data_IF_475260222587
#
_entry.id   IF_475260222587
#
_cell.length_a   1.000
_cell.length_b   1.000
_cell.length_c   1.000
_cell.angle_alpha   90.00
_cell.angle_beta   90.00
_cell.angle_gamma   90.00
#
_symmetry.space_group_name_H-M   'P 1'
#
loop_
_entity.id
_entity.type
_entity.pdbx_description
1 polymer ?
#
# COMPACT_ATOMS: atom_id res chain seq x y z
N UNK A 1 0.32 -16.41 -1.67
CA UNK A 1 0.14 -15.63 -0.25
C UNK A 1 1.61 -15.49 -0.18
N UNK A 2 2.43 -15.76 0.41
CA UNK A 2 3.41 -15.25 0.71
C UNK A 2 4.53 -14.51 -0.26
N UNK A 3 4.18 -14.57 -1.58
CA UNK A 3 5.21 -14.27 -2.65
C UNK A 3 4.19 -13.17 -2.28
N UNK A 4 2.94 -12.48 -2.04
CA UNK A 4 2.26 -11.14 -2.29
C UNK A 4 2.60 -10.27 -0.71
N UNK A 5 3.28 -10.91 -0.01
CA UNK A 5 3.37 -10.87 1.64
C UNK A 5 4.66 -10.18 1.19
N UNK A 6 5.32 -11.02 0.69
CA UNK A 6 6.70 -10.37 0.11
C UNK A 6 6.96 -9.32 -0.55
N UNK A 7 6.34 -9.44 -1.62
CA UNK A 7 6.07 -8.27 -2.67
C UNK A 7 5.61 -7.13 -2.18
N UNK A 8 4.56 -7.07 -0.85
CA UNK A 8 3.90 -5.83 -0.56
C UNK A 8 4.66 -5.44 0.65
N UNK A 9 5.73 -6.42 1.39
CA UNK A 9 6.42 -5.77 1.96
C UNK A 9 7.89 -4.98 1.79
N UNK A 10 8.31 -5.37 0.62
CA UNK A 10 9.14 -4.58 -0.29
C UNK A 10 8.93 -3.59 -1.25
N UNK A 11 7.60 -3.12 -1.07
CA UNK A 11 6.98 -2.16 -1.69
C UNK A 11 6.92 -0.89 -0.64
N UNK A 12 5.82 -1.31 0.17
CA UNK A 12 5.63 -0.47 1.43
C UNK A 12 5.45 -0.21 2.41
N UNK A 13 7.26 -0.56 2.78
CA UNK A 13 7.64 -0.53 3.58
C UNK A 13 8.39 0.84 3.30
N UNK A 14 8.51 0.96 2.22
CA UNK A 14 9.62 2.94 2.24
C UNK A 14 8.20 4.08 2.01
N UNK A 15 7.19 3.73 2.14
CA UNK A 15 5.79 4.43 2.47
C UNK A 15 6.08 5.38 3.95
N UNK A 16 6.71 4.62 5.05
CA UNK A 16 6.26 4.40 6.63
C UNK A 16 8.13 5.28 6.49
N UNK A 17 9.20 4.39 6.11
CA UNK A 17 10.39 4.94 6.54
C UNK A 17 11.32 5.30 5.74
N UNK A 18 10.30 5.97 4.31
CA UNK A 18 11.44 7.42 3.39
C UNK A 18 11.10 8.64 4.18
N UNK A 19 10.24 9.14 4.87
CA UNK A 19 9.96 10.08 5.92
C UNK A 19 10.52 10.05 6.74
N UNK A 20 10.85 8.77 7.51
CA UNK A 20 11.88 9.14 8.35
C UNK A 20 13.31 9.19 8.33
N UNK A 21 13.89 8.44 7.30
CA UNK A 21 14.90 8.39 6.70
C UNK A 21 15.20 9.98 6.22
N UNK A 22 14.33 10.32 5.47
CA UNK A 22 14.56 12.00 5.02
C UNK A 22 14.71 13.23 6.56
N UNK A 23 14.35 12.80 7.47
CA UNK A 23 14.42 13.40 8.50
C UNK A 23 15.56 13.72 9.44
N UNK A 24 16.09 11.89 9.94
CA UNK A 24 17.70 11.83 10.12
C UNK A 24 18.39 11.46 8.82
N UNK A 25 18.43 11.92 7.60
CA UNK A 25 19.73 12.55 6.87
C UNK A 25 19.11 14.40 7.17
N UNK A 26 18.35 15.01 7.57
CA UNK A 26 18.98 16.35 7.77
C UNK A 26 19.33 16.34 8.93
N UNK A 27 18.71 15.56 9.67
CA UNK A 27 19.35 16.09 11.55
C UNK A 27 21.06 15.89 11.54
N UNK A 28 21.22 14.28 10.69
CA UNK A 28 22.85 14.59 10.30
C UNK A 28 23.48 15.11 9.37
N UNK A 29 23.09 15.83 8.25
CA UNK A 29 24.17 16.10 7.08
C UNK A 29 23.76 17.68 7.57
N UNK A 30 22.56 18.01 7.76
CA UNK A 30 22.03 19.60 7.51
C UNK A 30 21.66 20.10 6.43
N UNK A 31 21.65 19.25 5.50
CA UNK A 31 20.97 19.28 4.08
C UNK A 31 19.94 18.46 3.42
N UNK A 32 19.43 19.26 3.22
CA UNK A 32 18.31 18.46 1.89
C UNK A 32 18.73 17.63 0.82
N UNK A 33 19.25 16.41 1.00
CA UNK A 33 20.05 15.46 -0.09
C UNK A 33 18.67 14.89 -1.24
N UNK A 34 19.03 14.45 -2.22
CA UNK A 34 17.78 13.82 -3.12
C UNK A 34 17.69 13.02 -2.98
N UNK A 35 18.67 12.01 -2.13
CA UNK A 35 18.78 10.31 -2.11
C UNK A 35 19.02 10.55 -0.70
N UNK A 36 18.49 9.78 0.15
CA UNK A 36 19.03 9.50 1.65
C UNK A 36 18.87 7.97 1.58
N UNK A 37 20.27 7.16 1.80
CA UNK A 37 20.27 6.01 2.27
C UNK A 37 19.09 5.74 3.46
N UNK A 38 18.25 4.84 3.43
CA UNK A 38 17.74 4.27 4.86
C UNK A 38 18.14 3.14 5.06
N UNK A 39 18.41 3.92 6.87
CA UNK A 39 19.28 2.98 7.96
C UNK A 39 18.19 1.76 8.10
N UNK A 40 19.32 0.76 7.78
CA UNK A 40 18.32 -0.82 8.41
C UNK A 40 17.92 -0.65 9.49
N UNK A 41 18.43 -0.05 10.79
CA UNK A 41 17.18 -0.32 11.61
C UNK A 41 15.94 0.25 11.27
N UNK A 42 16.01 1.56 10.49
CA UNK A 42 14.48 2.44 10.66
C UNK A 42 14.01 0.95 9.46
N UNK A 43 14.11 0.32 8.24
CA UNK A 43 13.54 -0.79 7.70
C UNK A 43 12.80 -1.65 8.99
N UNK A 44 14.14 -2.50 9.79
CA UNK A 44 12.88 -2.91 10.92
C UNK A 44 11.74 -2.49 11.11
N UNK A 45 12.25 -1.27 12.12
CA UNK A 45 11.05 -0.47 12.32
C UNK A 45 9.84 -0.54 11.97
N UNK A 46 9.70 -0.34 10.86
CA UNK A 46 8.73 -0.14 9.50
C UNK A 46 8.39 -1.35 9.36
N UNK A 47 9.30 -3.07 9.13
CA UNK A 47 8.56 -4.41 8.77
C UNK A 47 8.02 -4.63 10.25
N UNK A 48 7.84 -4.38 11.60
CA UNK A 48 7.67 -4.70 12.72
C UNK A 48 6.10 -4.03 12.84
N UNK A 49 6.20 -2.70 12.13
CA UNK A 49 4.62 -1.66 12.28
C UNK A 49 3.65 -2.44 11.20
N UNK A 50 4.49 -3.08 9.67
CA UNK A 50 3.81 -3.94 9.06
C UNK A 50 2.93 -4.31 9.47
N UNK A 51 3.91 -5.72 10.00
CA UNK A 51 3.38 -6.83 10.75
C UNK A 51 2.11 -6.76 11.56
N UNK A 52 2.23 -6.00 12.79
CA UNK A 52 1.57 -5.48 13.95
C UNK A 52 0.27 -4.87 12.98
N UNK A 53 0.70 -3.89 12.17
CA UNK A 53 -0.79 -3.79 11.55
C UNK A 53 -2.11 -4.48 10.79
N UNK A 54 -1.03 -5.09 10.21
CA UNK A 54 -1.88 -6.80 9.27
C UNK A 54 -2.54 -7.86 10.64
N UNK A 55 -2.05 -8.09 11.39
CA UNK A 55 -1.93 -8.99 12.76
C UNK A 55 -3.37 -8.07 13.61
N UNK A 56 -3.47 -7.01 13.96
CA UNK A 56 -4.21 -6.23 14.41
C UNK A 56 -5.82 -5.38 13.76
N UNK A 57 -5.97 -4.77 12.14
CA UNK A 57 -6.42 -4.34 11.31
C UNK A 57 -6.47 -4.90 10.72
N UNK A 58 -5.61 -6.13 9.61
CA UNK A 58 -5.79 -6.68 8.62
C UNK A 58 -7.06 -7.30 7.90
N UNK A 59 -7.38 -7.75 8.97
CA UNK A 59 -8.43 -8.94 8.48
C UNK A 59 -9.78 -8.19 7.83
N UNK A 60 -10.48 -6.91 8.13
CA UNK A 60 -11.44 -6.56 7.41
C UNK A 60 -11.37 -6.46 6.40
N UNK A 61 -10.02 -5.98 5.89
CA UNK A 61 -9.16 -5.38 4.56
C UNK A 61 -9.26 -6.98 3.57
N UNK A 62 -8.44 -7.73 4.06
CA UNK A 62 -8.74 -9.25 3.71
C UNK A 62 -9.72 -9.79 3.05
N UNK A 63 -11.11 -9.60 4.19
CA UNK A 63 -12.40 -10.36 4.06
C UNK A 63 -12.93 -9.46 2.96
N UNK A 64 -12.67 -8.18 2.29
CA UNK A 64 -13.45 -7.13 1.36
C UNK A 64 -12.64 -7.46 0.25
N UNK A 65 -11.66 -7.99 0.25
CA UNK A 65 -11.00 -8.45 -1.02
C UNK A 65 -11.06 -9.67 -1.30
N UNK A 66 -11.56 -10.55 -0.48
CA UNK A 66 -11.52 -12.31 -1.02
C UNK A 66 -12.71 -12.57 -1.16
N UNK A 67 -14.15 -11.84 -0.71
CA UNK A 67 -15.43 -12.03 -1.06
C UNK A 67 -16.35 -11.16 -1.15
N UNK A 68 -16.14 -10.12 -1.05
CA UNK A 68 -16.57 -8.80 -1.67
C UNK A 68 -17.05 -8.40 -3.10
N UNK A 69 -15.86 -8.91 -4.01
CA UNK A 69 -15.51 -8.20 -5.36
C UNK A 69 -15.89 -9.54 -6.50
N UNK A 70 -15.34 -10.43 -6.32
CA UNK A 70 -16.12 -12.08 -6.92
C UNK A 70 -15.84 -12.81 -6.20
N UNK A 71 -16.22 -14.12 -6.49
CA UNK A 71 -16.44 -15.15 -5.66
C UNK A 71 -15.03 -15.93 -6.31
N UNK A 72 -14.10 -15.99 -5.16
CA UNK A 72 -12.67 -16.87 -5.53
C UNK A 72 -12.50 -17.97 -4.98
N UNK A 73 -12.31 -19.04 -5.94
CA UNK A 73 -12.09 -20.02 -5.84
C UNK A 73 -9.79 -20.34 -5.69
N UNK A 74 -9.89 -21.30 -5.11
CA UNK A 74 -8.33 -21.31 -4.67
C UNK A 74 -7.45 -21.03 -6.15
N UNK A 75 -7.43 -21.83 -6.72
CA UNK A 75 -6.83 -21.37 -8.20
C UNK A 75 -7.04 -20.11 -8.96
N UNK A 76 -8.45 -19.23 -8.44
CA UNK A 76 -8.36 -18.08 -9.00
C UNK A 76 -7.50 -17.24 -8.68
N UNK A 77 -7.87 -17.09 -6.27
CA UNK A 77 -7.12 -16.96 -5.50
C UNK A 77 -5.31 -16.23 -5.64
N UNK A 78 -5.24 -17.63 -6.13
CA UNK A 78 -3.83 -18.04 -6.25
C UNK A 78 -3.69 -17.16 -8.06
N UNK A 79 -4.28 -17.45 -8.80
CA UNK A 79 -3.86 -16.26 -9.98
C UNK A 79 -3.86 -14.80 -9.80
N UNK A 80 -4.66 -14.98 -8.95
CA UNK A 80 -4.88 -12.93 -8.55
C UNK A 80 -3.91 -12.61 -7.77
N UNK A 81 -3.00 -13.51 -7.09
CA UNK A 81 -1.96 -13.04 -5.93
C UNK A 81 -0.62 -13.41 -6.87
N UNK A 82 -0.79 -13.85 -7.89
CA UNK A 82 0.91 -14.52 -8.23
C UNK A 82 0.55 -13.21 -9.28
N UNK A 83 -0.32 -13.04 -10.50
CA UNK A 83 -0.27 -11.81 -11.28
C UNK A 83 0.31 -10.30 -10.21
N UNK A 84 -0.85 -10.21 -8.93
CA UNK A 84 -0.41 -8.85 -8.16
C UNK A 84 1.18 -9.08 -7.33
N UNK A 85 1.29 -10.04 -6.76
CA UNK A 85 2.53 -10.54 -6.55
C UNK A 85 4.19 -9.85 -7.46
N UNK A 86 3.92 -10.32 -8.84
CA UNK A 86 4.80 -10.47 -10.36
C UNK A 86 4.80 -8.65 -10.93
N UNK A 87 3.50 -7.81 -10.40
CA UNK A 87 3.56 -6.75 -11.03
C UNK A 87 4.13 -5.87 -9.99
N UNK A 88 4.21 -6.34 -8.36
CA UNK A 88 4.62 -5.42 -7.45
C UNK A 88 5.90 -5.86 -7.52
N UNK A 89 6.51 -6.78 -7.70
CA UNK A 89 8.08 -6.97 -7.34
C UNK A 89 8.82 -6.44 -8.64
N UNK A 90 8.13 -6.38 -9.73
CA UNK A 90 8.60 -5.45 -10.92
C UNK A 90 9.03 -4.46 -10.64
N UNK A 91 7.72 -3.77 -9.86
CA UNK A 91 7.94 -2.10 -9.83
C UNK A 91 8.70 -2.02 -9.05
N UNK A 92 8.70 -2.47 -7.78
CA UNK A 92 9.70 -1.72 -6.84
C UNK A 92 11.34 -2.62 -7.15
N UNK A 93 11.32 -3.59 -8.06
CA UNK A 93 12.78 -3.75 -8.78
C UNK A 93 13.26 -2.44 -9.37
N UNK A 94 12.22 -1.95 -10.00
CA UNK A 94 12.21 -0.68 -10.88
C UNK A 94 12.74 0.36 -9.66
N UNK A 95 12.26 0.47 -8.65
CA UNK A 95 12.55 1.67 -7.94
C UNK A 95 11.13 2.13 -7.75
N UNK A 96 9.93 2.04 -8.35
CA UNK A 96 8.93 2.64 -9.22
C UNK A 96 8.03 2.65 -7.81
N UNK A 97 7.25 3.42 -7.01
CA UNK A 97 6.68 3.50 -6.22
C UNK A 97 4.80 3.01 -6.20
N UNK A 98 4.33 2.19 -5.85
CA UNK A 98 3.36 1.74 -6.82
C UNK A 98 2.27 1.25 -5.59
N UNK A 99 0.77 1.64 -6.23
CA UNK A 99 -0.54 1.02 -4.94
C UNK A 99 -0.60 -0.46 -5.39
N UNK A 100 -0.26 -1.37 -4.17
CA UNK A 100 -0.34 -2.68 -4.02
C UNK A 100 -1.74 -3.05 -4.03
N UNK A 101 -2.36 -1.97 -3.38
CA UNK A 101 -3.93 -2.17 -3.18
C UNK A 101 -4.98 -1.91 -4.90
N UNK A 102 -4.31 -1.16 -5.38
CA UNK A 102 -4.63 -1.14 -6.71
C UNK A 102 -4.64 -2.42 -7.72
N UNK A 103 -3.26 -2.75 -7.74
CA UNK A 103 -2.54 -4.07 -8.17
C UNK A 103 -3.64 -5.27 -7.50
N UNK A 104 -3.96 -5.68 -6.61
CA UNK A 104 -4.60 -6.85 -6.04
C UNK A 104 -6.12 -6.60 -6.27
N UNK A 105 -6.68 -5.36 -6.54
CA UNK A 105 -8.05 -4.99 -6.72
C UNK A 105 -8.46 -5.50 -8.42
N UNK A 106 -7.24 -5.18 -9.00
CA UNK A 106 -7.15 -5.37 -10.60
C UNK A 106 -7.19 -6.88 -10.84
N UNK A 107 -5.98 -7.34 -10.17
CA UNK A 107 -6.18 -8.67 -10.27
C UNK A 107 -6.67 -9.29 -9.82
N UNK A 108 -7.87 -9.27 -9.20
CA UNK A 108 -8.93 -10.04 -8.10
C UNK A 108 -10.44 -9.54 -9.80
N UNK A 109 -9.97 -7.86 -10.21
CA UNK A 109 -11.03 -7.85 -11.44
C UNK A 109 -10.98 -8.60 -12.64
N UNK A 110 -9.86 -8.89 -12.67
CA UNK A 110 -9.40 -9.48 -13.97
C UNK A 110 -9.67 -10.98 -13.98
N UNK A 111 -9.78 -11.53 -12.77
CA UNK A 111 -10.41 -12.69 -12.61
C UNK A 111 -11.93 -12.97 -12.76
N UNK A 112 -12.39 -12.30 -11.94
CA UNK A 112 -13.81 -12.02 -12.16
C UNK A 112 -14.43 -12.03 -13.29
N UNK A 113 -13.51 -10.82 -14.49
CA UNK A 113 -13.74 -10.53 -15.85
C UNK A 113 -13.87 -11.70 -16.64
N UNK A 114 -13.11 -12.67 -16.39
CA UNK A 114 -12.72 -13.67 -17.36
C UNK A 114 -13.94 -14.73 -16.90
N UNK A 115 -14.91 -14.76 -15.88
CA UNK A 115 -16.40 -15.34 -15.81
C UNK A 115 -17.40 -14.57 -16.26
N UNK A 116 -17.11 -13.67 -16.73
CA UNK A 116 -18.03 -12.49 -17.03
C UNK A 116 -18.82 -11.46 -16.37
N UNK A 117 -18.91 -10.35 -16.97
CA UNK A 117 -19.24 -8.69 -16.32
C UNK A 117 -20.05 -9.07 -14.86
N UNK A 118 -21.15 -10.04 -15.30
CA UNK A 118 -21.82 -10.11 -13.61
C UNK A 118 -21.86 -11.14 -12.88
N UNK A 119 -20.30 -11.20 -13.25
CA UNK A 119 -19.79 -12.13 -12.06
C UNK A 119 -19.19 -10.88 -10.70
N UNK A 120 -19.29 -9.88 -10.76
CA UNK A 120 -18.60 -8.55 -10.16
C UNK A 120 -19.44 -8.00 -9.72
N UNK A 121 -19.38 -7.86 -8.14
CA UNK A 121 -20.02 -6.87 -7.33
C UNK A 121 -19.36 -5.02 -8.13
N UNK A 122 -20.43 -4.63 -8.45
CA UNK A 122 -20.14 -3.12 -8.86
C UNK A 122 -20.19 -2.16 -8.06
N UNK A 123 -21.38 -2.59 -6.82
CA UNK A 123 -21.16 -1.74 -5.78
C UNK A 123 -20.14 -1.07 -4.90
N UNK A 124 -19.51 -2.99 -4.79
CA UNK A 124 -18.19 -2.61 -4.13
C UNK A 124 -17.17 -2.18 -4.81
N UNK A 125 -16.93 -2.01 -6.04
CA UNK A 125 -15.99 -1.63 -7.18
C UNK A 125 -16.10 -0.35 -6.76
N UNK A 126 -17.64 0.51 -6.93
CA UNK A 126 -17.51 1.62 -7.10
C UNK A 126 -17.31 2.56 -5.63
N UNK A 127 -17.74 1.56 -4.66
CA UNK A 127 -17.35 2.33 -3.33
C UNK A 127 -15.73 1.83 -2.91
N UNK A 128 -15.05 1.22 -3.42
CA UNK A 128 -13.25 0.87 -3.43
C UNK A 128 -13.11 2.45 -3.91
N UNK A 129 -13.16 2.93 -5.39
CA UNK A 129 -12.91 3.85 -6.47
C UNK A 129 -13.32 4.98 -5.28
N UNK A 130 -14.28 5.33 -5.30
CA UNK A 130 -14.31 6.31 -4.26
C UNK A 130 -13.76 6.86 -2.97
N UNK A 131 -13.48 5.40 -2.18
CA UNK A 131 -12.57 5.50 -1.44
C UNK A 131 -11.26 6.28 -1.34
N UNK A 132 -10.52 5.52 -2.59
CA UNK A 132 -9.38 5.90 -3.17
C UNK A 132 -9.25 7.96 -3.80
N UNK A 133 -10.22 7.83 -4.31
CA UNK A 133 -10.04 9.56 -4.55
C UNK A 133 -10.37 10.24 -3.55
N UNK A 134 -11.28 10.09 -2.58
CA UNK A 134 -11.73 10.32 -1.36
C UNK A 134 -9.87 10.31 -0.44
N UNK A 135 -9.32 9.61 -0.67
CA UNK A 135 -8.35 9.32 0.55
C UNK A 135 -7.41 10.08 0.35
N UNK A 136 -6.86 10.43 -0.87
CA UNK A 136 -6.32 11.44 -1.30
C UNK A 136 -6.50 13.23 -0.60
N UNK A 137 -7.51 13.74 -0.80
CA UNK A 137 -8.07 15.36 -0.71
C UNK A 137 -7.69 15.18 1.05
N UNK A 138 -8.16 14.37 1.48
CA UNK A 138 -8.15 13.73 3.14
C UNK A 138 -7.10 14.24 3.80
N UNK A 139 -5.85 13.07 3.56
CA UNK A 139 -4.56 12.74 3.48
C UNK A 139 -4.18 14.41 3.96
N UNK A 140 -4.04 15.02 2.14
CA UNK A 140 -3.22 15.99 1.62
C UNK A 140 -3.88 17.17 3.13
N UNK A 141 -5.09 17.45 3.55
CA UNK A 141 -6.02 19.02 4.14
C UNK A 141 -5.01 18.13 5.73
N UNK A 142 -5.11 16.91 5.93
CA UNK A 142 -4.57 16.49 7.48
C UNK A 142 -3.12 16.67 7.85
N UNK A 143 -2.30 16.15 6.55
CA UNK A 143 -0.80 16.70 6.44
C UNK A 143 -1.03 18.24 6.45
N UNK A 144 -1.24 19.01 5.26
CA UNK A 144 -1.12 20.35 6.06
C UNK A 144 -1.26 20.67 7.21
N UNK A 145 -2.72 20.51 8.09
CA UNK A 145 -3.39 21.14 9.00
C UNK A 145 -1.79 20.78 9.85
N UNK A 146 -1.58 19.38 10.04
CA UNK A 146 -0.28 19.24 10.78
C UNK A 146 0.51 19.88 10.75
N UNK A 147 1.25 19.90 9.90
CA UNK A 147 2.68 21.08 9.28
C UNK A 147 2.05 22.67 9.89
N UNK A 148 0.83 23.59 9.38
CA UNK A 148 1.06 24.18 9.98
C UNK A 148 0.84 24.41 11.32
N UNK A 149 0.31 23.21 12.22
CA UNK A 149 -0.13 23.91 13.84
C UNK A 149 1.51 23.19 13.93
N UNK A 150 2.25 22.22 13.60
CA UNK A 150 3.68 22.27 14.42
C UNK A 150 4.38 23.39 13.69
N UNK A 151 4.32 24.24 12.80
CA UNK A 151 5.06 25.30 12.33
C UNK A 151 4.49 25.85 13.26
N UNK A 152 3.66 27.22 13.60
CA UNK A 152 3.11 27.70 14.77
C UNK A 152 3.33 27.58 16.37
N UNK A 153 3.77 26.26 16.38
CA UNK A 153 4.28 25.96 17.94
C UNK A 153 5.64 25.80 17.91
N UNK A 154 6.67 25.82 16.95
CA UNK A 154 7.84 25.00 16.95
C UNK A 154 8.73 26.43 16.03
N UNK A 155 7.90 26.99 15.41
CA UNK A 155 8.53 28.09 14.11
C UNK A 155 8.62 29.52 15.05
#
# INVERSE_FOLDING_TARGET
>A
ASAMAFSHGSNDVANATGPVAAVLSILETGEIAQSSPVPIYVLFIGAIGIVVGLATYGVRVIRTVGEKITELRPSRGFAANLAAASTVVFASSTGLPISTTHTLVGAVLGVGLARGVDALDWSVIRNIVVSWVVTLPIAAILSATFYFVLLALFG
#
